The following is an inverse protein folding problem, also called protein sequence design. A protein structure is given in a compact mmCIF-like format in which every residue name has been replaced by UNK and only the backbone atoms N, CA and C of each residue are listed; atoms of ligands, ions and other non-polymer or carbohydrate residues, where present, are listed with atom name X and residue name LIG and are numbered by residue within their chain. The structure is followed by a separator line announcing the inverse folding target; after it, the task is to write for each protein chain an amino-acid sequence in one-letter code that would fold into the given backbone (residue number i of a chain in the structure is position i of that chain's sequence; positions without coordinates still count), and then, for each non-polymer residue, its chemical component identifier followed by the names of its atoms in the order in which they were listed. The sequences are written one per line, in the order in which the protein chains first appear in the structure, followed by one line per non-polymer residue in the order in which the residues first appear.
data_IF_609652657197
#
_entry.id   IF_609652657197
#
_cell.length_a   1.000
_cell.length_b   1.000
_cell.length_c   1.000
_cell.angle_alpha   90.00
_cell.angle_beta   90.00
_cell.angle_gamma   90.00
#
_symmetry.space_group_name_H-M   'P 1'
#
loop_
_entity.id
_entity.type
_entity.pdbx_description
1 polymer ?
#
# COMPACT_ATOMS: atom_id res chain seq x y z
N UNK A 1 -4.57 35.01 -11.93
CA UNK A 1 -3.40 34.33 -12.00
C UNK A 1 -3.91 33.16 -10.93
N UNK A 2 -4.81 33.00 -10.20
CA UNK A 2 -5.35 31.88 -9.73
C UNK A 2 -5.29 30.50 -10.36
N UNK A 3 -6.12 30.93 -11.16
CA UNK A 3 -7.20 29.45 -12.23
C UNK A 3 -6.16 29.41 -13.13
N UNK A 4 -4.82 29.39 -12.89
CA UNK A 4 -3.58 29.52 -14.10
C UNK A 4 -2.82 28.34 -13.03
N UNK A 5 -2.10 29.25 -11.98
CA UNK A 5 -1.84 28.47 -11.08
C UNK A 5 -2.34 26.56 -10.83
N UNK A 6 -3.64 26.78 -10.70
CA UNK A 6 -4.79 25.77 -10.39
C UNK A 6 -4.12 24.61 -11.58
N UNK A 7 -4.83 25.26 -12.81
CA UNK A 7 -4.46 23.80 -13.24
C UNK A 7 -3.12 23.61 -13.60
N UNK A 8 -1.87 24.06 -13.14
CA UNK A 8 -0.57 23.95 -13.20
C UNK A 8 -0.07 22.78 -12.42
N UNK A 9 -1.12 23.02 -11.56
CA UNK A 9 -0.66 22.02 -10.06
C UNK A 9 -1.09 20.71 -10.12
N UNK A 10 -2.52 20.66 -10.75
CA UNK A 10 -3.18 19.49 -11.20
C UNK A 10 -2.23 18.63 -12.28
N UNK A 11 -1.90 19.31 -13.53
CA UNK A 11 -0.74 18.77 -14.62
C UNK A 11 0.42 17.93 -14.03
N UNK A 12 1.12 18.61 -12.62
CA UNK A 12 2.15 17.95 -11.81
C UNK A 12 1.76 16.96 -11.40
N UNK A 13 0.58 17.26 -10.27
CA UNK A 13 0.12 15.99 -9.61
C UNK A 13 -0.25 14.54 -10.91
N UNK A 14 -0.68 14.66 -11.79
CA UNK A 14 -0.99 14.06 -12.71
C UNK A 14 0.48 13.34 -13.24
N UNK A 15 1.42 14.05 -13.99
CA UNK A 15 2.53 13.75 -14.29
C UNK A 15 2.90 12.84 -12.89
N UNK A 16 3.15 13.33 -12.15
CA UNK A 16 3.88 12.50 -10.77
C UNK A 16 2.77 11.28 -10.68
N UNK A 17 1.82 11.18 -10.88
CA UNK A 17 0.77 9.97 -10.52
C UNK A 17 1.37 9.00 -11.61
N UNK A 18 1.81 9.47 -12.99
CA UNK A 18 2.03 8.59 -14.21
C UNK A 18 3.75 7.96 -14.10
N UNK A 19 4.10 8.86 -13.66
CA UNK A 19 5.55 8.41 -13.25
C UNK A 19 5.51 6.92 -12.34
N UNK A 20 5.03 7.54 -10.91
CA UNK A 20 4.78 6.74 -9.72
C UNK A 20 4.09 5.74 -10.50
N UNK A 21 3.37 5.58 -10.76
CA UNK A 21 2.45 4.22 -11.51
C UNK A 21 3.58 3.49 -12.26
N UNK A 22 4.26 3.93 -13.20
CA UNK A 22 5.35 3.24 -14.16
C UNK A 22 6.59 2.44 -13.40
N UNK A 23 6.89 3.67 -12.30
CA UNK A 23 8.00 3.00 -11.63
C UNK A 23 7.35 2.19 -10.63
N UNK A 24 6.23 1.93 -10.16
CA UNK A 24 5.81 0.91 -9.50
C UNK A 24 5.68 -0.29 -9.90
N UNK A 25 4.83 -0.36 -11.08
CA UNK A 25 4.85 -1.14 -12.07
C UNK A 25 5.51 -2.03 -12.37
N UNK A 26 6.80 -1.30 -12.81
CA UNK A 26 7.92 -1.95 -13.45
C UNK A 26 8.18 -2.63 -12.31
N UNK A 27 8.68 -2.31 -10.96
CA UNK A 27 9.32 -2.88 -9.63
C UNK A 27 8.13 -3.75 -8.35
N UNK A 28 7.21 -4.18 -9.56
CA UNK A 28 6.37 -4.80 -8.87
C UNK A 28 6.07 -4.29 -7.20
N UNK A 29 6.15 -3.01 -6.92
CA UNK A 29 6.60 -2.96 -5.22
C UNK A 29 5.16 -2.51 -5.44
N UNK A 30 4.59 -2.04 -5.98
CA UNK A 30 2.84 -1.56 -5.32
C UNK A 30 3.38 0.06 -5.28
N UNK A 31 2.26 0.96 -5.97
CA UNK A 31 2.62 2.71 -5.85
C UNK A 31 2.39 2.93 -4.87
N UNK A 32 2.10 2.56 -3.53
CA UNK A 32 2.06 3.12 -1.97
C UNK A 32 3.45 3.68 -1.63
N UNK A 33 4.42 2.77 -1.43
CA UNK A 33 6.04 3.01 -1.73
C UNK A 33 6.13 4.84 -2.10
N UNK A 34 5.86 5.12 -2.96
CA UNK A 34 6.10 6.50 -3.80
C UNK A 34 5.03 7.70 -3.27
N UNK A 35 3.78 6.88 -3.35
CA UNK A 35 2.74 7.75 -3.19
C UNK A 35 2.68 7.98 -2.25
N UNK A 36 2.76 7.54 -0.90
CA UNK A 36 2.86 8.36 0.37
C UNK A 36 3.57 9.49 0.90
N UNK A 37 5.08 9.05 0.57
CA UNK A 37 5.95 10.67 0.74
C UNK A 37 5.68 11.55 -0.44
N UNK A 38 5.21 11.45 -1.45
CA UNK A 38 4.55 12.26 -2.23
C UNK A 38 3.61 13.50 -1.69
N UNK A 39 2.13 12.43 -1.12
CA UNK A 39 1.09 13.42 -0.49
C UNK A 39 1.27 13.86 0.98
N UNK A 40 2.33 13.36 1.67
CA UNK A 40 3.31 14.08 2.33
C UNK A 40 3.63 15.15 2.71
N UNK A 41 4.70 15.04 1.24
CA UNK A 41 5.28 16.75 1.25
C UNK A 41 3.95 17.63 0.56
N UNK A 42 2.48 17.04 -0.49
CA UNK A 42 1.46 17.66 -1.06
C UNK A 42 0.77 18.10 0.40
N UNK A 43 0.72 17.40 1.53
CA UNK A 43 -0.16 18.24 2.31
C UNK A 43 0.76 18.96 3.42
N UNK A 44 2.24 18.39 3.63
CA UNK A 44 3.00 19.76 4.04
C UNK A 44 2.68 20.93 3.54
N UNK A 45 2.79 21.32 2.15
CA UNK A 45 2.99 22.31 1.64
C UNK A 45 0.82 23.20 1.56
N UNK A 46 0.40 22.13 1.42
CA UNK A 46 -1.16 22.37 1.50
C UNK A 46 -1.74 23.36 3.48
N UNK A 47 -0.72 23.48 3.85
CA UNK A 47 -0.75 23.72 5.66
C UNK A 47 -1.96 22.76 6.29
N UNK A 48 -1.78 21.63 6.29
CA UNK A 48 -2.29 20.41 7.09
C UNK A 48 -1.97 20.37 8.24
N UNK A 49 -2.64 20.44 9.69
CA UNK A 49 -2.09 19.69 10.91
C UNK A 49 -0.88 18.72 10.38
N UNK A 50 0.20 19.14 10.83
CA UNK A 50 1.50 18.01 11.25
C UNK A 50 1.04 16.59 11.85
N UNK A 51 -0.18 16.60 13.29
CA UNK A 51 -0.96 15.63 13.65
C UNK A 51 -1.22 14.12 12.82
N UNK A 52 -1.73 15.42 11.79
CA UNK A 52 -2.73 13.98 10.73
C UNK A 52 -2.03 14.01 9.21
N UNK A 53 -0.94 14.75 9.30
CA UNK A 53 -0.94 14.63 7.79
C UNK A 53 -0.17 12.99 6.89
N UNK A 54 0.10 12.41 7.96
CA UNK A 54 1.15 10.76 7.46
C UNK A 54 -0.05 10.11 7.84
N UNK A 55 -1.12 10.13 8.79
CA UNK A 55 -2.13 8.66 8.70
C UNK A 55 -3.18 9.73 7.95
N UNK A 56 -3.50 10.79 6.81
CA UNK A 56 -4.13 10.99 6.17
C UNK A 56 -3.26 11.09 4.46
N UNK A 57 -2.50 10.84 4.41
CA UNK A 57 -1.34 10.17 3.25
C UNK A 57 -1.54 8.70 3.31
N UNK A 58 -1.40 8.04 4.12
CA UNK A 58 -1.36 6.22 4.14
C UNK A 58 -2.81 5.99 4.17
N UNK A 59 -3.65 6.59 4.28
CA UNK A 59 -5.28 6.15 4.14
C UNK A 59 -5.37 6.89 3.11
N UNK A 60 -5.15 7.39 2.29
CA UNK A 60 -5.22 8.47 0.82
C UNK A 60 -4.81 7.06 -0.15
N UNK A 61 -3.41 7.09 0.02
CA UNK A 61 -2.50 6.15 -0.94
C UNK A 61 -3.07 5.02 -0.95
N UNK A 62 -3.42 4.14 0.20
CA UNK A 62 -4.36 2.83 0.31
C UNK A 62 -5.55 2.84 -0.57
N UNK A 63 -6.31 3.78 -0.56
CA UNK A 63 -7.43 4.06 -1.15
C UNK A 63 -7.52 4.19 -2.95
N UNK A 64 -6.21 4.85 -3.23
CA UNK A 64 -5.64 4.71 -4.39
C UNK A 64 -5.34 3.50 -5.12
N UNK A 65 -4.52 2.71 -3.90
CA UNK A 65 -3.93 0.91 -4.45
C UNK A 65 -6.07 0.52 -4.87
N UNK A 66 -6.85 0.74 -4.28
CA UNK A 66 -8.05 -0.05 -4.88
C UNK A 66 -8.16 -0.04 -6.39
N UNK A 67 -7.98 0.75 -7.20
CA UNK A 67 -8.08 1.47 -8.83
C UNK A 67 -6.87 0.48 -9.07
N UNK A 68 -5.89 1.23 -8.55
CA UNK A 68 -4.32 0.57 -9.33
C UNK A 68 -4.46 -1.12 -9.20
N UNK A 69 -4.58 -1.36 -7.42
CA UNK A 69 -4.94 -3.13 -7.76
C UNK A 69 -5.74 -3.67 -8.59
N UNK A 70 -7.42 -3.27 -8.42
CA UNK A 70 -7.78 -3.82 -9.28
C UNK A 70 -7.54 -4.23 -10.75
N UNK A 71 -7.26 -2.99 -11.62
CA UNK A 71 -6.52 -3.19 -12.82
C UNK A 71 -5.35 -3.94 -13.17
N UNK A 72 -4.41 -4.21 -12.50
CA UNK A 72 -3.39 -4.92 -12.25
C UNK A 72 -3.66 -6.28 -11.79
N UNK A 73 -4.11 -6.47 -10.86
CA UNK A 73 -5.16 -7.98 -10.42
C UNK A 73 -5.78 -8.49 -12.16
N UNK A 74 -6.87 -7.99 -12.40
CA UNK A 74 -7.64 -8.21 -13.77
C UNK A 74 -6.66 -8.06 -14.54
N UNK A 75 -5.21 -7.73 -14.79
CA UNK A 75 -4.04 -7.80 -16.15
C UNK A 75 -3.27 -8.90 -16.05
N UNK A 76 -2.83 -9.33 -14.42
CA UNK A 76 -2.27 -10.68 -14.22
C UNK A 76 -3.48 -11.83 -14.08
N UNK A 77 -5.06 -11.45 -13.95
CA UNK A 77 -5.59 -12.65 -14.14
C UNK A 77 -6.10 -12.90 -15.90
N UNK A 78 -5.69 -12.33 -16.30
CA UNK A 78 -6.11 -12.11 -17.80
C UNK A 78 -4.69 -13.07 -18.56
N UNK A 79 -3.45 -12.90 -18.07
CA UNK A 79 -2.27 -13.65 -18.19
C UNK A 79 -2.44 -14.72 -17.60
N UNK A 80 -3.21 -15.85 -16.57
CA UNK A 80 -3.02 -16.84 -15.97
C UNK A 80 -2.06 -16.84 -15.22
N UNK A 81 -1.56 -15.54 -14.52
CA UNK A 81 0.08 -15.65 -13.89
C UNK A 81 -0.37 -15.32 -12.04
N UNK A 82 -1.80 -15.54 -11.81
CA UNK A 82 -2.38 -15.90 -9.78
C UNK A 82 -2.66 -17.33 -10.02
N UNK A 83 -1.93 -17.52 -8.68
CA UNK A 83 -2.09 -18.37 -7.99
C UNK A 83 -3.13 -18.86 -7.43
N UNK A 84 -4.36 -19.28 -7.63
CA UNK A 84 -5.78 -18.69 -6.63
C UNK A 84 -5.62 -19.67 -5.24
N UNK A 85 -4.47 -21.15 -5.57
CA UNK A 85 -4.94 -21.82 -4.24
C UNK A 85 -4.03 -21.51 -2.86
N UNK A 86 -2.81 -20.92 -3.22
CA UNK A 86 -2.10 -19.92 -2.49
C UNK A 86 -2.69 -18.60 -2.15
N UNK A 87 -3.35 -18.21 -3.00
CA UNK A 87 -3.85 -16.60 -2.52
C UNK A 87 -5.26 -16.60 -1.40
N UNK A 88 -5.84 -17.48 -1.71
CA UNK A 88 -6.98 -17.44 -1.18
C UNK A 88 -6.80 -17.58 0.48
N UNK A 89 -5.88 -18.28 0.80
CA UNK A 89 -5.71 -18.63 2.38
C UNK A 89 -5.09 -17.11 3.00
N UNK A 90 -3.84 -16.62 2.16
CA UNK A 90 -3.67 -15.25 2.29
C UNK A 90 -4.34 -14.20 2.37
N UNK A 91 -5.42 -13.88 0.96
CA UNK A 91 -6.26 -13.02 1.45
C UNK A 91 -7.06 -13.11 2.47
N UNK A 92 -7.69 -14.56 2.74
CA UNK A 92 -8.71 -14.20 4.30
C UNK A 92 -7.71 -13.88 5.56
N UNK A 93 -6.50 -14.30 5.73
CA UNK A 93 -5.32 -13.82 6.35
C UNK A 93 -5.50 -12.03 6.57
N UNK A 94 -5.20 -11.48 5.19
CA UNK A 94 -5.23 -10.23 5.00
C UNK A 94 -6.35 -9.12 5.17
N UNK A 95 -7.29 -9.79 5.17
CA UNK A 95 -8.70 -8.89 5.82
C UNK A 95 -8.64 -8.28 7.29
N UNK A 96 -8.41 -9.63 8.51
CA UNK A 96 -8.17 -9.36 9.13
C UNK A 96 -6.86 -8.02 9.35
N UNK A 97 -5.51 -8.67 8.96
CA UNK A 97 -4.55 -7.64 9.15
C UNK A 97 -4.16 -6.35 8.78
N UNK A 98 -5.22 -5.97 7.61
CA UNK A 98 -4.87 -4.89 6.85
C UNK A 98 -6.41 -4.12 7.59
N UNK A 99 -7.64 -4.33 8.40
CA UNK A 99 -8.28 -3.64 9.44
C UNK A 99 -7.65 -3.66 10.98
N UNK A 100 -6.40 -4.38 11.63
CA UNK A 100 -6.18 -4.70 12.32
C UNK A 100 -4.83 -3.48 12.30
N UNK A 101 -4.39 -3.51 11.03
CA UNK A 101 -3.22 -2.47 11.14
C UNK A 101 -3.38 -1.05 10.52
N UNK A 102 -4.86 -0.65 10.19
CA UNK A 102 -4.75 0.29 9.59
C UNK A 102 -5.83 0.86 11.23
N UNK A 103 -6.17 0.34 12.29
CA UNK A 103 -7.04 0.89 13.35
C UNK A 103 -5.17 0.97 14.74
N UNK A 104 -4.54 0.15 14.02
CA UNK A 104 -3.23 0.25 15.13
C UNK A 104 -2.74 1.40 14.66
N UNK A 105 -2.06 1.82 13.40
CA UNK A 105 -1.83 2.84 12.83
C UNK A 105 -2.20 4.09 13.01
N UNK A 106 -3.35 4.25 13.37
CA UNK A 106 -3.94 5.82 14.15
C UNK A 106 -3.50 5.81 15.37
N UNK A 107 -3.40 4.80 16.41
CA UNK A 107 -2.79 5.04 16.87
C UNK A 107 -1.22 5.55 17.60
N UNK A 108 -0.71 5.09 16.51
CA UNK A 108 0.78 5.68 16.54
C UNK A 108 1.46 7.33 16.05
N UNK A 109 1.98 7.96 17.18
CA UNK A 109 1.91 9.08 16.86
C UNK A 109 2.88 9.40 15.10
N UNK A 110 2.21 10.12 14.73
CA UNK A 110 2.96 10.42 13.29
C UNK A 110 4.20 10.57 12.74
N UNK A 111 4.93 11.47 13.82
CA UNK A 111 6.43 11.28 13.77
C UNK A 111 7.11 9.82 13.85
N UNK A 112 6.43 8.89 14.65
CA UNK A 112 7.01 7.17 14.53
C UNK A 112 7.29 6.84 13.31
N UNK A 113 5.64 6.84 12.42
CA UNK A 113 4.85 6.69 11.42
C UNK A 113 6.01 6.82 10.82
N UNK A 114 5.90 7.95 10.01
CA UNK A 114 7.07 8.58 9.76
C UNK A 114 8.55 8.30 9.32
N UNK A 115 8.69 8.23 10.52
CA UNK A 115 10.64 7.58 10.89
C UNK A 115 10.47 5.97 10.55
N UNK A 116 9.07 5.34 10.31
CA UNK A 116 9.23 3.82 10.27
C UNK A 116 9.26 3.83 8.79
N UNK A 117 8.10 4.17 8.02
CA UNK A 117 7.76 4.54 6.56
C UNK A 117 9.46 4.93 5.93
N UNK A 118 10.50 6.10 6.74
CA UNK A 118 11.17 6.25 5.93
C UNK A 118 12.72 5.08 6.22
N UNK A 119 12.63 4.39 7.26
CA UNK A 119 13.09 3.47 7.36
C UNK A 119 13.19 2.17 6.57
N UNK A 120 11.91 2.14 6.39
CA UNK A 120 11.05 0.92 5.37
C UNK A 120 11.78 1.25 3.72
N UNK A 121 11.61 2.07 3.37
CA UNK A 121 11.61 3.03 1.90
C UNK A 121 13.44 2.67 1.93
N UNK A 122 14.23 3.12 2.98
CA UNK A 122 15.58 2.51 2.69
C UNK A 122 15.76 1.12 2.57
N UNK A 123 15.65 0.69 3.46
CA UNK A 123 15.59 -0.80 3.89
C UNK A 123 15.37 -1.78 1.90
N UNK A 124 14.16 -1.32 1.52
CA UNK A 124 13.54 -1.85 0.25
C UNK A 124 14.60 -0.96 -0.93
N UNK A 125 14.64 0.56 -0.78
CA UNK A 125 16.12 0.78 -1.67
C UNK A 125 17.59 0.42 -1.77
N UNK A 126 17.97 -0.25 -0.33
CA UNK A 126 19.21 -1.12 -0.40
C UNK A 126 18.96 -2.15 -1.02
N UNK A 127 18.06 -3.28 -0.94
CA UNK A 127 17.36 -4.31 -0.77
C UNK A 127 17.07 -4.50 -2.81
N UNK A 128 16.75 -3.51 -3.40
CA UNK A 128 17.02 -3.38 -5.42
C UNK A 128 18.25 -2.83 -4.99
N UNK A 129 19.06 -1.87 -4.74
CA UNK A 129 20.16 -1.74 -4.95
C UNK A 129 21.54 -2.70 -5.36
N UNK A 130 21.16 -3.53 -4.33
CA UNK A 130 22.41 -4.81 -4.27
C UNK A 130 21.91 -5.84 -4.18
N UNK A 131 20.86 -6.08 -5.20
CA UNK A 131 19.91 -7.37 -5.67
C UNK A 131 19.79 -8.67 -4.62
N UNK A 132 19.47 -7.79 -3.23
CA UNK A 132 19.77 -8.95 -2.22
C UNK A 132 17.99 -9.99 -2.49
N UNK A 133 18.16 -10.99 -3.26
CA UNK A 133 17.41 -11.41 -3.46
C UNK A 133 17.20 -13.06 -1.94
N UNK A 134 16.43 -12.91 -1.05
CA UNK A 134 16.40 -13.78 -0.11
C UNK A 134 16.18 -14.85 -0.76
N UNK A 135 17.21 -15.90 -0.84
CA UNK A 135 16.93 -17.05 -1.19
C UNK A 135 16.34 -17.79 -0.10
N UNK A 136 15.16 -17.92 -0.41
CA UNK A 136 14.02 -18.28 0.47
C UNK A 136 14.37 -20.28 0.26
N UNK A 137 14.28 -21.04 1.34
CA UNK A 137 14.19 -22.55 1.78
C UNK A 137 12.63 -22.41 1.07
N UNK A 138 12.46 -23.28 0.10
CA UNK A 138 10.97 -23.65 -0.13
C UNK A 138 10.18 -24.05 1.58
N UNK A 139 9.17 -23.26 1.42
CA UNK A 139 8.19 -23.45 2.40
C UNK A 139 6.96 -24.02 2.08
N UNK A 140 6.32 -24.85 2.58
CA UNK A 140 5.40 -25.75 2.75
C UNK A 140 4.80 -25.16 3.61
N UNK A 141 4.29 -24.36 3.51
CA UNK A 141 3.16 -24.02 4.73
C UNK A 141 1.78 -24.93 4.54
N UNK A 142 0.79 -25.24 5.61
CA UNK A 142 -0.31 -25.53 6.11
C UNK A 142 -0.92 -23.93 6.43
N UNK A 143 -2.44 -24.34 5.66
CA UNK A 143 -3.52 -23.04 5.59
C UNK A 143 -3.80 -22.29 6.72
N UNK A 144 -3.23 -22.69 7.59
CA UNK A 144 -3.07 -22.09 8.84
C UNK A 144 -2.02 -20.90 8.84
N UNK A 145 -1.00 -21.38 8.42
CA UNK A 145 0.37 -20.65 8.54
C UNK A 145 0.21 -19.44 7.27
N UNK A 146 -0.56 -19.94 6.02
CA UNK A 146 -0.75 -18.94 5.14
C UNK A 146 -1.74 -17.77 5.73
N UNK A 147 -2.97 -18.33 6.10
CA UNK A 147 -3.47 -17.40 7.20
C UNK A 147 -2.44 -16.35 7.88
N UNK A 148 -1.63 -16.95 8.61
CA UNK A 148 -1.66 -15.79 9.63
C UNK A 148 -0.37 -15.51 8.89
N UNK A 149 0.30 -15.60 8.22
CA UNK A 149 1.41 -14.88 7.16
C UNK A 149 0.60 -14.15 6.53
N UNK A 150 -0.85 -14.24 5.91
CA UNK A 150 -1.68 -13.08 5.36
C UNK A 150 -1.73 -11.96 5.90
N UNK A 151 -2.12 -12.00 7.37
CA UNK A 151 -2.29 -11.25 8.67
C UNK A 151 -1.11 -10.30 8.84
N UNK A 152 -0.48 -11.14 8.93
CA UNK A 152 0.93 -9.95 8.93
C UNK A 152 1.40 -9.22 8.25
N UNK A 153 0.95 -9.67 6.60
CA UNK A 153 1.51 -8.87 5.17
C UNK A 153 0.55 -7.73 5.29
N UNK A 154 -0.98 -7.95 5.55
CA UNK A 154 -2.08 -7.29 5.70
C UNK A 154 -1.77 -6.16 6.61
N UNK A 155 -1.75 -6.43 7.91
CA UNK A 155 -1.27 -5.54 9.03
C UNK A 155 0.06 -4.25 8.78
N UNK A 156 1.10 -4.91 8.35
CA UNK A 156 2.32 -4.39 7.81
C UNK A 156 1.90 -3.20 6.53
N UNK A 157 1.31 -4.35 5.65
CA UNK A 157 1.09 -3.23 4.01
C UNK A 157 -0.13 -1.90 4.51
N UNK A 158 -0.97 -2.29 5.58
CA UNK A 158 -1.94 -0.87 6.04
C UNK A 158 -1.35 -0.15 7.06
N UNK A 159 -0.24 -0.61 7.93
CA UNK A 159 0.56 0.79 8.79
C UNK A 159 1.26 1.57 7.74
N UNK A 160 1.58 1.28 6.86
CA UNK A 160 3.21 1.44 5.98
C UNK A 160 1.94 2.10 4.72
N UNK A 161 0.69 1.73 4.46
CA UNK A 161 0.50 2.68 3.51
C UNK A 161 0.97 2.06 1.87
N UNK A 162 1.05 0.58 2.22
CA UNK A 162 2.02 -0.18 0.84
C UNK A 162 1.03 -1.28 0.39
N UNK A 163 0.81 -1.46 -1.05
CA UNK A 163 0.04 -1.98 -1.64
C UNK A 163 0.18 -3.55 -1.54
N UNK A 164 0.99 -3.98 -0.33
CA UNK A 164 1.66 -5.21 -0.11
C UNK A 164 2.54 -6.30 -1.12
N UNK A 165 2.94 -5.91 -1.86
CA UNK A 165 3.78 -6.21 -3.22
C UNK A 165 5.08 -6.77 -2.53
N UNK A 166 5.63 -5.84 -1.75
CA UNK A 166 7.16 -5.77 -1.04
C UNK A 166 7.15 -6.89 -0.02
N UNK A 167 5.61 -7.22 0.76
CA UNK A 167 5.94 -8.49 1.58
C UNK A 167 5.29 -9.49 0.88
N UNK A 168 4.43 -9.83 0.09
CA UNK A 168 3.90 -10.85 -0.38
C UNK A 168 4.48 -11.20 -1.88
N UNK A 169 5.06 -10.69 -2.47
CA UNK A 169 5.86 -11.34 -3.54
C UNK A 169 7.07 -12.38 -3.27
N UNK A 170 8.15 -11.84 -2.14
CA UNK A 170 8.91 -12.59 -1.17
C UNK A 170 8.36 -14.13 -0.95
N UNK A 171 7.21 -13.94 0.00
CA UNK A 171 6.41 -14.66 0.78
C UNK A 171 6.07 -15.76 -0.42
N UNK A 172 5.20 -15.69 -1.42
CA UNK A 172 4.98 -16.52 -2.93
C UNK A 172 5.81 -17.04 -3.30
N UNK A 173 7.05 -16.31 -3.77
CA UNK A 173 8.35 -17.13 -4.04
C UNK A 173 9.34 -17.76 -2.83
N UNK A 174 8.62 -17.90 -1.82
CA UNK A 174 9.09 -18.98 -0.79
C UNK A 174 8.52 -20.07 -1.12
N UNK A 175 7.29 -20.31 -1.67
CA UNK A 175 6.01 -21.33 -1.29
C UNK A 175 7.03 -21.80 -2.89
N UNK A 176 7.75 -21.40 -3.67
CA UNK A 176 8.28 -22.12 -5.02
C UNK A 176 7.61 -21.64 -5.96
N UNK A 177 6.37 -20.48 -5.84
CA UNK A 177 6.09 -20.10 -7.29
C UNK A 177 7.22 -19.21 -8.00
N UNK A 178 6.89 -19.39 -9.36
CA UNK A 178 7.78 -18.77 -10.18
C UNK A 178 7.59 -17.17 -10.06
N UNK A 179 8.40 -16.60 -10.37
CA UNK A 179 8.75 -14.55 -10.27
C UNK A 179 7.34 -14.07 -10.41
N UNK A 180 6.74 -14.61 -11.99
CA UNK A 180 5.73 -13.98 -13.16
C UNK A 180 4.53 -14.46 -11.71
N UNK A 181 4.33 -15.91 -11.57
CA UNK A 181 2.89 -16.05 -10.72
C UNK A 181 3.28 -15.61 -9.54
N UNK A 182 4.29 -15.20 -8.62
CA UNK A 182 4.57 -14.73 -7.25
C UNK A 182 3.97 -13.13 -7.53
N UNK A 183 4.58 -12.49 -8.37
CA UNK A 183 4.05 -11.21 -8.99
C UNK A 183 2.83 -11.05 -8.90
N UNK A 184 1.80 -11.84 -10.20
CA UNK A 184 0.66 -11.94 -10.40
C UNK A 184 -0.27 -12.22 -8.90
N UNK A 185 0.17 -13.16 -8.11
CA UNK A 185 -0.32 -13.22 -6.77
C UNK A 185 -0.39 -12.30 -5.95
N UNK A 186 0.74 -11.61 -5.57
CA UNK A 186 0.86 -10.61 -4.91
C UNK A 186 -0.13 -9.42 -5.37
N UNK A 187 -0.01 -9.07 -6.99
CA UNK A 187 -1.00 -8.13 -7.04
C UNK A 187 -2.51 -8.19 -7.07
N UNK A 188 -3.29 -9.60 -7.14
CA UNK A 188 -4.10 -9.85 -6.50
C UNK A 188 -4.53 -9.92 -4.95
N UNK A 189 -3.43 -9.93 -4.17
CA UNK A 189 -3.44 -9.60 -2.53
C UNK A 189 -3.56 -8.22 -2.08
N UNK A 190 -3.00 -7.35 -3.11
CA UNK A 190 -3.42 -5.71 -2.99
C UNK A 190 -4.58 -5.19 -3.05
N UNK A 191 -5.13 -6.16 -3.73
CA UNK A 191 -7.03 -5.78 -3.73
C UNK A 191 -7.58 -5.83 -2.28
N UNK A 192 -7.52 -7.09 -1.54
CA UNK A 192 -8.18 -7.15 -0.15
C UNK A 192 -7.31 -6.22 0.80
N UNK A 193 -5.94 -5.68 0.86
CA UNK A 193 -5.46 -5.20 1.67
C UNK A 193 -5.86 -3.50 1.68
N UNK A 194 -6.27 -3.10 -0.10
CA UNK A 194 -6.49 -1.53 -0.21
C UNK A 194 -8.04 -1.45 -0.19
N UNK A 195 -9.03 -2.78 0.20
CA UNK A 195 -10.09 -2.47 0.43
C UNK A 195 -10.32 -2.53 2.66
N UNK A 196 -9.80 -2.82 2.87
CA UNK A 196 -10.23 -3.45 4.26
C UNK A 196 -8.86 -2.16 4.99
N UNK A 197 -8.01 -1.84 4.77
CA UNK A 197 -7.51 -0.95 4.84
C UNK A 197 -7.89 0.31 4.59
N UNK A 198 -8.67 0.53 3.41
CA UNK A 198 -9.45 2.62 3.33
C UNK A 198 -10.39 1.52 4.66
N UNK A 199 -11.17 0.91 4.34
CA UNK A 199 -11.88 0.82 5.34
C UNK A 199 -11.91 0.96 6.77
N UNK A 200 -10.97 0.59 7.23
CA UNK A 200 -10.17 0.57 8.55
C UNK A 200 -9.80 2.21 8.58
N UNK A 201 -9.28 3.00 8.15
CA UNK A 201 -9.04 4.37 7.86
C UNK A 201 -9.94 4.77 8.28
N UNK A 202 -11.37 4.92 6.92
CA UNK A 202 -12.49 5.57 7.30
C UNK A 202 -13.08 6.05 8.25
N UNK A 203 -13.21 4.57 9.06
CA UNK A 203 -13.54 4.10 9.97
C UNK A 203 -13.21 4.95 11.40
N UNK A 204 -11.85 4.44 11.53
CA UNK A 204 -10.92 5.07 12.52
C UNK A 204 -10.46 7.03 12.14
N UNK A 205 -11.03 7.50 11.46
CA UNK A 205 -10.83 8.61 11.11
C UNK A 205 -12.26 9.37 11.13
N UNK A 206 -13.36 9.03 11.24
CA UNK A 206 -15.05 9.13 11.57
C UNK A 206 -15.36 10.23 12.82
N UNK A 207 -14.32 9.97 13.83
CA UNK A 207 -14.04 11.24 15.29
C UNK A 207 -13.61 12.44 15.07
N UNK A 208 -12.65 12.56 14.16
CA UNK A 208 -11.68 13.22 14.43
C UNK A 208 -11.83 14.58 13.71
N UNK A 209 -11.59 15.60 14.67
CA UNK A 209 -12.09 16.75 14.37
C UNK A 209 -11.51 17.93 13.86
N UNK A 210 -10.20 17.20 13.27
CA UNK A 210 -8.79 17.97 12.73
C UNK A 210 -8.61 17.82 11.30
N UNK A 211 -9.38 17.05 10.55
CA UNK A 211 -9.41 16.29 9.21
C UNK A 211 -9.93 17.41 8.63
N UNK A 212 -9.25 17.82 7.71
CA UNK A 212 -9.35 18.59 6.32
C UNK A 212 -10.99 18.81 6.00
N UNK A 213 -11.54 19.71 4.94
CA UNK A 213 -12.64 19.62 4.80
C UNK A 213 -12.77 18.42 3.49
N UNK A 214 -13.71 17.74 3.24
CA UNK A 214 -14.22 16.98 1.98
C UNK A 214 -12.70 15.81 2.31
N UNK A 215 -12.81 15.14 3.05
CA UNK A 215 -12.04 14.08 3.70
C UNK A 215 -13.23 13.01 4.16
N UNK A 216 -13.34 12.00 4.01
CA UNK A 216 -13.76 10.71 4.36
C UNK A 216 -12.77 9.80 5.32
N UNK A 217 -12.91 10.31 6.91
CA UNK A 217 -11.86 9.92 7.96
C UNK A 217 -10.77 10.53 7.11
N UNK A 218 -9.68 9.33 7.71
CA UNK A 218 -8.15 9.62 7.15
C UNK A 218 -7.92 9.52 5.46
N UNK A 219 -8.89 9.74 4.85
CA UNK A 219 -8.83 9.66 3.16
C UNK A 219 -9.40 11.37 2.93
N UNK A 220 -8.45 11.72 2.06
CA UNK A 220 -8.96 13.34 1.02
C UNK A 220 -9.00 13.16 0.34
N UNK A 221 -10.49 13.43 -0.60
CA UNK A 221 -10.62 13.21 -1.41
C UNK A 221 -10.27 13.81 -3.10
N UNK A 222 -9.75 15.26 -2.35
CA UNK A 222 -9.18 15.67 -3.91
C UNK A 222 -7.89 15.74 -4.44
N UNK A 223 -7.30 14.28 -3.60
CA UNK A 223 -5.56 14.20 -3.69
C UNK A 223 -5.44 13.22 -4.72
#
# INVERSE_FOLDING_TARGET
HTRSSAASDVYKRQALGVLAGLLAGMFGIGGGLIIVPVLIGTFINLGFDESIIVHLAIGTAISCIIFTGLSSANAHRKKNSIDFDNFRPVAFGIIFGALAGAFFAVQIKGLFLKISIAIFIMIVGIQILFDLSFSSKRIHPNKNKSIFAGSVIGFLSAVLGIGGGTFSVPYFKSLGLSLTSSIGTSAACGVPIAIFGTFGYIIAGTNVMTLPEMSLGYIYLPA
#
